data_IF_171801385403
#
_entry.id   IF_171801385403
#
_cell.length_a   1.000
_cell.length_b   1.000
_cell.length_c   1.000
_cell.angle_alpha   90.00
_cell.angle_beta   90.00
_cell.angle_gamma   90.00
#
_symmetry.space_group_name_H-M   'P 1'
#
loop_
_entity.id
_entity.type
_entity.pdbx_description
1 polymer ?
#
# COMPACT_ATOMS: atom_id res chain seq x y z
N UNK A 1 -46.39 45.78 -17.32
CA UNK A 1 -45.33 45.98 -18.15
C UNK A 1 -43.84 45.85 -17.41
N UNK A 2 -42.92 46.93 -16.52
CA UNK A 2 -41.98 46.70 -15.79
C UNK A 2 -41.52 45.61 -15.04
N UNK A 3 -42.77 45.56 -14.39
CA UNK A 3 -42.83 44.25 -13.29
C UNK A 3 -43.21 42.71 -13.66
N UNK A 4 -43.55 42.79 -14.99
CA UNK A 4 -44.29 41.42 -15.59
C UNK A 4 -42.75 41.16 -16.07
N UNK A 5 -41.65 41.86 -16.43
CA UNK A 5 -40.43 41.33 -16.58
C UNK A 5 -39.25 41.24 -15.46
N UNK A 6 -39.78 41.59 -14.41
CA UNK A 6 -38.65 41.48 -13.42
C UNK A 6 -39.50 40.25 -13.03
N UNK A 7 -40.62 39.84 -12.78
CA UNK A 7 -41.45 38.44 -12.09
C UNK A 7 -40.76 37.40 -12.97
N UNK A 8 -40.89 37.61 -14.46
CA UNK A 8 -40.42 36.63 -15.32
C UNK A 8 -38.92 36.08 -15.15
N UNK A 9 -38.31 37.20 -14.88
CA UNK A 9 -36.41 36.82 -14.63
C UNK A 9 -36.43 36.15 -13.04
N UNK A 10 -37.06 36.48 -12.38
CA UNK A 10 -36.55 35.82 -10.93
C UNK A 10 -37.33 34.39 -11.18
N UNK A 11 -38.41 34.22 -11.92
CA UNK A 11 -39.03 33.00 -12.11
C UNK A 11 -38.03 32.21 -12.85
N UNK A 12 -37.20 32.25 -13.86
CA UNK A 12 -36.24 31.46 -14.69
C UNK A 12 -34.88 31.53 -13.65
N UNK A 13 -34.62 32.51 -12.35
CA UNK A 13 -33.92 32.29 -11.79
C UNK A 13 -33.99 31.19 -11.04
N UNK A 14 -35.17 31.42 -10.14
CA UNK A 14 -35.69 30.25 -9.55
C UNK A 14 -35.49 28.65 -10.20
N UNK A 15 -35.85 28.52 -11.37
CA UNK A 15 -36.05 27.00 -12.39
C UNK A 15 -34.38 26.93 -12.52
N UNK A 16 -33.44 27.29 -12.78
CA UNK A 16 -32.26 27.38 -12.71
C UNK A 16 -31.56 26.85 -11.63
N UNK A 17 -31.77 27.93 -10.53
CA UNK A 17 -30.90 27.37 -9.05
C UNK A 17 -31.43 25.89 -8.76
N UNK A 18 -32.78 25.85 -8.74
CA UNK A 18 -33.52 24.32 -8.54
C UNK A 18 -32.78 22.96 -9.20
N UNK A 19 -32.66 23.05 -10.40
CA UNK A 19 -32.02 22.75 -11.50
C UNK A 19 -30.90 21.79 -11.04
N UNK A 20 -29.88 23.16 -10.75
CA UNK A 20 -28.65 22.95 -10.37
C UNK A 20 -28.18 22.39 -8.92
N UNK A 21 -29.25 22.66 -8.05
CA UNK A 21 -29.23 21.94 -6.34
C UNK A 21 -29.93 20.54 -6.99
N UNK A 22 -30.86 20.16 -8.05
CA UNK A 22 -30.56 18.87 -7.90
C UNK A 22 -30.01 18.18 -8.54
N UNK A 23 -29.06 18.72 -9.54
CA UNK A 23 -28.25 18.04 -10.47
C UNK A 23 -26.97 17.70 -9.15
N UNK A 24 -26.47 18.92 -8.10
CA UNK A 24 -25.52 18.41 -7.55
C UNK A 24 -25.62 17.02 -6.07
N UNK A 25 -27.07 17.60 -5.53
CA UNK A 25 -27.94 16.04 -4.80
C UNK A 25 -27.95 15.04 -5.85
N UNK A 26 -27.82 14.34 -7.12
CA UNK A 26 -28.42 13.69 -7.94
C UNK A 26 -26.78 12.59 -8.45
N UNK A 27 -25.84 13.17 -8.64
CA UNK A 27 -24.70 13.48 -9.51
C UNK A 27 -24.01 12.39 -8.20
N UNK A 28 -23.52 12.70 -7.17
CA UNK A 28 -22.82 12.01 -6.36
C UNK A 28 -23.57 10.17 -6.37
N UNK A 29 -25.19 10.59 -6.02
CA UNK A 29 -25.66 8.80 -5.87
C UNK A 29 -25.25 8.02 -7.15
N UNK A 30 -25.24 8.73 -8.74
CA UNK A 30 -24.93 7.91 -9.59
C UNK A 30 -23.38 7.96 -10.10
N UNK A 31 -23.19 8.61 -9.49
CA UNK A 31 -20.99 8.16 -9.72
C UNK A 31 -21.11 6.64 -8.78
N UNK A 32 -21.77 7.02 -6.98
CA UNK A 32 -21.55 6.26 -6.15
C UNK A 32 -21.98 4.37 -6.67
N UNK A 33 -23.57 4.37 -7.56
CA UNK A 33 -23.81 3.50 -8.56
C UNK A 33 -23.17 3.03 -9.58
N UNK A 34 -22.51 3.47 -10.07
CA UNK A 34 -21.91 3.03 -11.02
C UNK A 34 -20.14 2.42 -10.69
N UNK A 35 -19.74 2.88 -9.34
CA UNK A 35 -18.51 2.52 -8.96
C UNK A 35 -19.05 0.91 -8.26
N UNK A 36 -20.26 1.28 -7.67
CA UNK A 36 -20.80 -0.31 -7.09
C UNK A 36 -20.93 -1.73 -8.57
N UNK A 37 -21.75 -1.23 -9.47
CA UNK A 37 -21.92 -1.62 -10.75
C UNK A 37 -20.17 -2.15 -11.28
N UNK A 38 -19.36 -1.21 -11.22
CA UNK A 38 -18.05 -2.12 -11.31
C UNK A 38 -17.48 -2.71 -10.66
N UNK A 39 -17.16 -2.87 -9.52
CA UNK A 39 -17.39 -3.58 -8.17
C UNK A 39 -17.74 -5.16 -8.47
N UNK A 40 -19.41 -5.21 -8.52
CA UNK A 40 -20.11 -5.94 -8.49
C UNK A 40 -20.04 -7.18 -10.19
N UNK A 41 -19.38 -6.41 -11.61
CA UNK A 41 -18.86 -6.64 -12.02
C UNK A 41 -17.39 -7.33 -12.11
N UNK A 42 -16.86 -7.18 -11.30
CA UNK A 42 -15.13 -7.41 -10.97
C UNK A 42 -15.57 -8.83 -10.14
N UNK A 43 -16.47 -8.20 -9.16
CA UNK A 43 -16.63 -9.58 -8.55
C UNK A 43 -17.33 -10.99 -9.33
N UNK A 44 -18.58 -10.81 -9.99
CA UNK A 44 -18.60 -11.76 -10.42
C UNK A 44 -17.95 -12.27 -11.85
N UNK A 45 -17.11 -11.46 -12.16
CA UNK A 45 -15.55 -12.22 -13.06
C UNK A 45 -14.88 -13.37 -12.21
N UNK A 46 -14.40 -12.87 -11.10
CA UNK A 46 -13.61 -13.32 -10.29
C UNK A 46 -14.12 -14.81 -9.53
N UNK A 47 -15.94 -14.44 -9.47
CA UNK A 47 -16.38 -15.73 -8.97
C UNK A 47 -16.41 -17.00 -10.30
N UNK A 48 -16.53 -16.19 -11.28
CA UNK A 48 -16.35 -17.30 -12.43
C UNK A 48 -15.15 -17.93 -12.97
N UNK A 49 -13.93 -17.20 -12.75
CA UNK A 49 -12.81 -17.80 -12.63
C UNK A 49 -12.80 -18.88 -11.70
N UNK A 50 -13.03 -18.63 -10.36
CA UNK A 50 -12.89 -19.56 -9.40
C UNK A 50 -13.70 -20.67 -9.35
N UNK A 51 -15.07 -20.45 -10.16
CA UNK A 51 -15.67 -21.71 -10.18
C UNK A 51 -15.09 -22.53 -11.75
N UNK A 52 -14.34 -22.04 -12.27
CA UNK A 52 -14.23 -22.94 -13.97
C UNK A 52 -12.58 -23.52 -13.18
N UNK A 53 -12.17 -22.51 -12.59
CA UNK A 53 -11.04 -23.48 -12.10
C UNK A 53 -10.95 -24.60 -10.91
N UNK A 54 -12.03 -24.19 -9.86
CA UNK A 54 -12.07 -25.57 -9.44
C UNK A 54 -13.24 -27.04 -9.99
N UNK A 55 -13.99 -26.19 -11.37
CA UNK A 55 -14.17 -27.69 -12.25
C UNK A 55 -12.72 -28.34 -12.72
N UNK A 56 -12.17 -27.54 -13.28
CA UNK A 56 -11.20 -28.28 -13.99
C UNK A 56 -9.79 -29.11 -12.97
N UNK A 57 -10.19 -28.31 -11.46
CA UNK A 57 -9.54 -29.33 -10.52
C UNK A 57 -9.97 -31.32 -10.13
N UNK A 58 -11.26 -30.95 -10.66
CA UNK A 58 -12.51 -32.16 -10.48
C UNK A 58 -11.85 -33.07 -11.61
N UNK A 59 -11.38 -32.59 -12.93
CA UNK A 59 -11.60 -33.02 -14.58
C UNK A 59 -9.97 -33.73 -14.19
N UNK A 60 -10.24 -34.56 -15.58
CA UNK A 60 -8.77 -36.11 -15.99
C UNK A 60 -7.71 -35.04 -15.99
N UNK A 61 -6.20 -35.02 -15.52
CA UNK A 61 -5.07 -34.04 -16.39
C UNK A 61 -5.35 -34.15 -17.53
N UNK A 62 -5.04 -32.60 -17.67
CA UNK A 62 -5.30 -32.12 -19.27
C UNK A 62 -6.49 -31.40 -20.01
N UNK A 63 -7.16 -31.22 -19.18
CA UNK A 63 -8.83 -30.84 -18.97
C UNK A 63 -8.40 -29.25 -19.28
N UNK A 64 -9.11 -28.24 -19.99
CA UNK A 64 -9.17 -27.16 -20.07
C UNK A 64 -10.34 -25.81 -19.91
N UNK A 65 -10.60 -25.39 -19.98
CA UNK A 65 -11.47 -24.42 -19.84
C UNK A 65 -11.64 -23.03 -20.82
N UNK A 66 -12.45 -22.41 -21.53
CA UNK A 66 -12.15 -21.25 -21.82
C UNK A 66 -13.62 -20.42 -21.17
N UNK A 67 -12.73 -19.05 -20.94
CA UNK A 67 -13.35 -18.19 -20.16
C UNK A 67 -13.47 -16.84 -20.68
N UNK A 68 -14.49 -16.26 -21.30
CA UNK A 68 -14.90 -15.17 -22.14
C UNK A 68 -15.03 -14.39 -21.12
N UNK A 69 -13.86 -13.51 -20.84
CA UNK A 69 -14.16 -11.91 -19.54
C UNK A 69 -13.89 -10.60 -20.39
N UNK A 70 -14.69 -9.98 -19.74
CA UNK A 70 -15.21 -8.73 -20.19
C UNK A 70 -14.56 -7.53 -19.31
N UNK A 71 -12.87 -7.29 -19.49
CA UNK A 71 -12.93 -6.32 -18.22
C UNK A 71 -12.87 -4.75 -18.92
N UNK A 72 -13.83 -4.59 -18.03
CA UNK A 72 -13.89 -3.16 -18.40
C UNK A 72 -13.82 -2.32 -16.96
N UNK A 73 -13.09 -1.02 -17.68
CA UNK A 73 -12.44 0.14 -16.51
C UNK A 73 -11.47 -0.28 -15.24
N UNK A 74 -11.01 -2.03 -15.66
CA UNK A 74 -10.21 -2.87 -14.19
C UNK A 74 -9.05 -3.17 -15.26
N UNK A 75 -8.44 -3.89 -14.72
CA UNK A 75 -6.97 -4.37 -15.02
C UNK A 75 -6.60 -6.35 -14.62
N UNK A 76 -6.81 -7.13 -15.36
CA UNK A 76 -6.20 -8.39 -14.83
C UNK A 76 -5.04 -8.50 -14.97
N UNK A 77 -4.45 -9.44 -13.57
CA UNK A 77 -3.16 -9.60 -13.98
C UNK A 77 -3.08 -11.13 -13.14
N UNK A 78 -2.14 -12.07 -14.17
CA UNK A 78 -2.01 -13.09 -13.24
C UNK A 78 -0.42 -13.28 -12.41
N UNK A 79 -0.92 -13.41 -11.35
CA UNK A 79 0.50 -13.62 -10.50
C UNK A 79 0.82 -14.76 -10.13
N UNK A 80 1.85 -15.40 -11.05
CA UNK A 80 2.57 -16.72 -10.94
C UNK A 80 3.65 -17.16 -9.63
N UNK A 81 4.12 -16.29 -9.05
CA UNK A 81 4.81 -15.84 -7.66
C UNK A 81 3.81 -16.13 -6.62
N UNK A 82 2.59 -15.65 -6.73
CA UNK A 82 1.83 -15.80 -5.66
C UNK A 82 0.57 -17.12 -5.45
N UNK A 83 0.64 -17.69 -7.30
CA UNK A 83 -0.33 -18.36 -7.49
C UNK A 83 -1.86 -17.99 -7.58
N UNK A 84 -2.12 -16.64 -7.60
CA UNK A 84 -3.06 -15.79 -7.93
C UNK A 84 -3.32 -15.35 -8.73
N UNK A 85 -4.65 -14.59 -9.00
CA UNK A 85 -5.52 -13.85 -10.15
C UNK A 85 -6.02 -12.74 -9.36
N UNK A 86 -5.27 -11.27 -10.09
CA UNK A 86 -5.69 -9.91 -9.53
C UNK A 86 -6.89 -9.20 -10.23
N UNK A 87 -7.55 -8.70 -10.12
CA UNK A 87 -8.57 -7.59 -10.67
C UNK A 87 -8.35 -6.39 -10.29
N UNK A 88 -7.73 -5.61 -10.42
CA UNK A 88 -7.85 -4.33 -10.37
C UNK A 88 -8.70 -3.49 -10.67
N UNK A 89 -9.39 -2.72 -9.91
CA UNK A 89 -10.45 -1.58 -10.70
C UNK A 89 -10.03 -0.43 -10.44
N UNK A 90 -9.61 0.78 -10.56
CA UNK A 90 -9.05 2.00 -10.89
C UNK A 90 -10.40 3.08 -10.45
N UNK A 91 -10.05 3.80 -9.29
CA UNK A 91 -10.78 5.04 -8.90
C UNK A 91 -12.46 5.01 -8.76
N UNK A 92 -12.51 4.26 -7.43
CA UNK A 92 -13.87 3.35 -6.34
C UNK A 92 -13.54 3.94 -5.18
N UNK A 93 -14.49 4.55 -4.82
CA UNK A 93 -14.70 5.10 -3.31
C UNK A 93 -15.57 4.32 -2.83
N UNK A 94 -16.08 3.42 -2.81
CA UNK A 94 -17.26 2.22 -2.08
C UNK A 94 -16.90 1.72 -1.26
N UNK A 95 -15.62 1.34 -0.59
CA UNK A 95 -14.90 1.07 0.54
C UNK A 95 -13.85 1.68 1.54
N UNK A 96 -14.15 1.77 2.35
CA UNK A 96 -12.65 2.64 3.74
C UNK A 96 -11.56 1.24 3.09
N UNK A 97 -10.78 2.34 2.92
CA UNK A 97 -9.43 1.76 2.91
C UNK A 97 -8.78 0.82 3.63
N UNK A 98 -8.21 -0.30 3.28
CA UNK A 98 -7.92 -1.03 4.38
C UNK A 98 -8.53 -2.10 4.31
N UNK A 99 -9.85 -2.06 3.63
CA UNK A 99 -11.05 -3.15 3.76
C UNK A 99 -10.16 -4.31 3.20
N UNK A 100 -10.43 -5.66 4.21
CA UNK A 100 -9.97 -6.86 3.33
C UNK A 100 -10.86 -8.14 3.98
N UNK A 101 -11.79 -8.49 3.11
CA UNK A 101 -12.77 -9.50 3.30
C UNK A 101 -12.84 -10.31 2.32
N UNK A 102 -12.50 -11.55 2.68
CA UNK A 102 -12.64 -12.94 2.31
C UNK A 102 -13.88 -13.79 1.71
N UNK A 103 -14.27 -13.56 0.32
CA UNK A 103 -15.40 -14.77 0.54
C UNK A 103 -15.40 -16.03 -0.51
N UNK A 104 -14.62 -17.47 0.20
CA UNK A 104 -14.51 -18.54 -0.53
C UNK A 104 -12.59 -18.35 -0.96
N UNK A 105 -12.64 -18.47 -1.74
CA UNK A 105 -11.34 -18.31 -2.90
C UNK A 105 -11.27 -16.95 -2.91
N UNK A 106 -12.07 -16.00 -3.04
CA UNK A 106 -12.06 -14.59 -3.64
C UNK A 106 -12.08 -13.73 -2.57
N UNK A 107 -10.53 -12.92 -2.28
CA UNK A 107 -9.88 -12.08 -1.58
C UNK A 107 -10.53 -10.91 -1.83
N UNK A 108 -11.01 -9.63 -1.60
CA UNK A 108 -11.62 -8.10 -1.83
C UNK A 108 -10.80 -7.24 -0.63
N UNK A 109 -9.46 -6.56 -1.41
CA UNK A 109 -8.69 -5.71 -0.73
C UNK A 109 -9.05 -4.59 -1.13
N UNK A 110 -9.48 -3.28 -0.35
CA UNK A 110 -9.84 -2.21 -0.06
C UNK A 110 -8.62 -0.84 0.10
N UNK A 111 -8.14 -0.43 -1.22
CA UNK A 111 -7.04 1.07 -0.65
C UNK A 111 -5.34 0.60 -0.97
N UNK A 112 -4.69 1.15 -0.68
CA UNK A 112 -3.73 1.54 -0.90
C UNK A 112 -2.76 -0.24 -1.24
N UNK A 113 -1.72 -0.29 -2.45
CA UNK A 113 -1.35 -1.89 -2.09
C UNK A 113 -0.04 -1.11 -1.70
N UNK A 114 0.44 -1.73 -0.79
CA UNK A 114 1.73 -1.90 -0.20
C UNK A 114 2.78 -2.39 -1.16
N UNK A 115 4.18 -1.66 -1.31
CA UNK A 115 5.19 -2.56 -1.80
C UNK A 115 6.55 -2.67 -0.88
N UNK A 116 6.65 -3.63 -1.12
CA UNK A 116 8.05 -3.96 -0.57
C UNK A 116 9.02 -4.05 -1.33
N UNK A 117 10.58 -3.73 -1.40
CA UNK A 117 11.26 -4.21 -2.32
C UNK A 117 13.14 -3.62 -2.41
N UNK A 118 13.73 -4.13 -3.22
CA UNK A 118 15.18 -3.57 -2.92
C UNK A 118 15.51 -2.85 -4.18
N UNK A 119 16.32 -1.07 -3.61
CA UNK A 119 16.38 -0.27 -5.02
C UNK A 119 17.27 0.52 -4.59
N UNK A 120 18.07 1.25 -4.88
CA UNK A 120 18.87 2.63 -4.85
C UNK A 120 17.69 3.78 -5.13
N UNK A 121 16.93 4.28 -4.27
CA UNK A 121 16.21 5.01 -4.07
C UNK A 121 16.72 6.83 -3.49
N UNK A 122 17.98 6.67 -3.23
CA UNK A 122 18.71 8.29 -2.73
C UNK A 122 19.66 8.52 -4.03
N UNK A 123 20.13 7.34 -5.00
CA UNK A 123 21.14 7.67 -5.99
C UNK A 123 22.88 6.96 -5.55
N UNK A 124 22.87 6.98 -4.11
CA UNK A 124 23.92 6.78 -3.78
C UNK A 124 25.19 5.62 -4.34
N UNK A 125 24.20 4.83 -4.91
CA UNK A 125 24.87 3.47 -5.16
C UNK A 125 25.01 2.38 -4.38
N UNK A 126 24.18 2.18 -3.36
CA UNK A 126 24.15 1.34 -2.23
C UNK A 126 22.51 1.12 -2.76
N UNK A 127 21.93 -0.21 -2.24
CA UNK A 127 20.84 -0.72 -2.48
C UNK A 127 19.71 -0.09 -1.00
N UNK A 128 18.99 0.29 -1.11
CA UNK A 128 17.81 0.51 -0.30
C UNK A 128 16.83 -0.57 0.12
N UNK A 129 16.43 -1.04 0.91
CA UNK A 129 15.39 -1.54 0.98
C UNK A 129 13.96 -0.58 1.65
N UNK A 130 12.90 -0.44 0.35
CA UNK A 130 11.98 0.17 0.33
C UNK A 130 10.47 -0.19 0.90
N UNK A 131 10.11 0.46 1.33
CA UNK A 131 8.27 0.13 1.75
C UNK A 131 7.24 1.27 1.34
N UNK A 132 6.50 0.61 0.68
CA UNK A 132 6.01 2.13 -0.19
C UNK A 132 4.73 1.48 -0.09
N UNK A 133 3.95 2.67 0.16
CA UNK A 133 2.03 2.60 -0.27
C UNK A 133 2.11 3.51 -0.81
N UNK A 134 0.30 4.08 -0.96
CA UNK A 134 0.16 5.27 -1.63
C UNK A 134 0.20 6.52 -0.83
N UNK A 135 0.21 6.79 0.30
CA UNK A 135 0.22 7.92 1.12
C UNK A 135 1.99 8.16 1.29
N UNK A 136 3.22 7.26 1.73
CA UNK A 136 4.13 6.98 1.75
C UNK A 136 5.33 6.17 1.20
N UNK A 137 6.47 6.58 0.98
CA UNK A 137 7.59 5.77 0.86
C UNK A 137 9.03 6.09 1.83
N UNK A 138 9.28 4.53 2.40
CA UNK A 138 10.39 4.78 3.56
C UNK A 138 11.63 4.32 3.12
N UNK A 139 12.79 4.50 3.06
CA UNK A 139 13.70 3.80 2.70
C UNK A 139 15.04 3.40 4.11
N UNK A 140 15.15 2.66 3.83
CA UNK A 140 16.50 2.03 5.04
C UNK A 140 17.91 1.61 4.29
N UNK A 141 18.58 2.16 4.43
CA UNK A 141 19.87 1.40 3.51
C UNK A 141 19.96 -0.27 4.00
N UNK A 142 20.20 -0.24 3.04
CA UNK A 142 20.04 -2.34 3.10
C UNK A 142 21.68 -2.14 3.91
N UNK A 143 22.30 -3.48 4.49
CA UNK A 143 23.44 -3.08 5.51
C UNK A 143 23.49 -4.68 5.58
N UNK A 144 24.53 -5.59 5.40
CA UNK A 144 25.30 -6.90 5.11
C UNK A 144 23.85 -7.87 4.69
N UNK A 145 23.92 -8.91 5.13
CA UNK A 145 23.14 -10.03 5.24
C UNK A 145 23.30 -10.94 6.84
N UNK A 146 22.31 -12.00 7.07
CA UNK A 146 22.17 -12.72 8.20
C UNK A 146 23.10 -13.70 7.72
N UNK A 147 23.93 -14.23 6.93
CA UNK A 147 25.21 -14.97 6.92
C UNK A 147 26.34 -14.01 6.43
N UNK A 148 26.57 -12.57 6.67
CA UNK A 148 27.51 -11.82 6.72
C UNK A 148 27.23 -10.27 6.89
N UNK A 149 27.32 -9.95 8.69
CA UNK A 149 27.59 -8.77 8.84
C UNK A 149 28.06 -7.93 8.41
N UNK A 150 27.55 -6.84 8.60
CA UNK A 150 28.91 -5.20 8.29
C UNK A 150 28.24 -4.16 9.31
N UNK A 151 29.22 -2.54 9.05
CA UNK A 151 29.07 -2.36 10.13
C UNK A 151 27.49 -1.05 9.90
N UNK A 152 26.51 -0.93 10.82
CA UNK A 152 25.71 -0.51 10.98
C UNK A 152 25.47 0.83 11.72
N UNK A 153 25.10 1.80 11.15
CA UNK A 153 25.18 2.70 11.72
C UNK A 153 23.43 3.68 11.53
N UNK A 154 23.03 3.95 12.90
CA UNK A 154 21.19 3.88 13.09
C UNK A 154 21.36 5.66 12.87
N UNK A 155 21.90 6.38 13.11
CA UNK A 155 21.92 7.68 12.88
C UNK A 155 21.71 8.32 11.51
N UNK A 156 22.48 7.61 10.13
CA UNK A 156 21.95 7.53 9.02
C UNK A 156 21.42 6.38 8.17
N UNK A 157 20.76 5.73 8.77
CA UNK A 157 20.38 3.94 7.94
C UNK A 157 18.99 4.68 7.20
N UNK A 158 18.40 5.66 7.56
CA UNK A 158 17.13 6.05 6.72
C UNK A 158 17.17 6.99 6.03
N UNK A 159 17.21 6.64 4.53
CA UNK A 159 18.14 7.54 3.38
C UNK A 159 16.90 8.07 3.06
N UNK A 160 15.17 7.51 3.05
CA UNK A 160 14.36 8.63 2.42
C UNK A 160 12.61 8.28 3.40
N UNK A 161 12.08 9.35 3.53
CA UNK A 161 10.73 9.32 3.82
C UNK A 161 10.21 10.77 3.06
N UNK A 162 9.38 10.09 2.24
CA UNK A 162 8.29 10.78 1.16
C UNK A 162 6.91 10.52 1.74
N UNK A 163 6.27 11.72 2.26
CA UNK A 163 4.66 11.50 2.42
C UNK A 163 4.03 12.11 0.24
N UNK A 164 4.00 11.26 0.68
CA UNK A 164 3.22 11.25 -1.60
C UNK A 164 2.21 12.34 -1.35
N UNK A 165 1.12 11.70 -0.46
CA UNK A 165 0.08 13.08 -0.72
C UNK A 165 0.04 14.04 -0.57
N UNK A 166 0.59 14.87 0.44
CA UNK A 166 1.89 15.85 0.58
C UNK A 166 2.83 16.37 -0.68
N UNK A 167 3.76 15.62 -1.17
CA UNK A 167 4.63 15.99 -2.25
C UNK A 167 5.79 16.49 -0.63
N UNK A 168 5.65 15.88 0.16
CA UNK A 168 6.99 16.15 0.64
C UNK A 168 7.84 15.35 1.20
N UNK A 169 9.39 15.57 1.03
CA UNK A 169 10.21 14.80 0.95
C UNK A 169 11.66 15.08 1.67
N UNK A 170 11.66 14.33 2.64
CA UNK A 170 12.96 14.00 3.76
C UNK A 170 14.54 13.28 2.53
N UNK A 171 15.21 13.94 2.11
CA UNK A 171 16.44 13.12 1.94
C UNK A 171 17.13 13.07 3.18
N UNK A 172 17.36 11.40 3.89
CA UNK A 172 18.63 11.63 4.40
C UNK A 172 18.40 12.19 6.02
N UNK A 173 17.11 11.92 6.71
CA UNK A 173 16.43 12.14 8.06
C UNK A 173 17.53 11.82 8.76
N UNK A 174 17.87 12.79 9.65
CA UNK A 174 18.87 12.62 11.36
C UNK A 174 17.67 11.59 11.49
N UNK A 175 18.56 10.28 11.95
CA UNK A 175 18.03 9.48 12.69
C UNK A 175 18.97 8.89 14.11
N UNK A 176 18.59 8.07 14.61
CA UNK A 176 19.26 7.13 15.68
C UNK A 176 18.55 6.46 16.84
N UNK A 177 18.99 5.19 17.06
CA UNK A 177 18.38 4.60 17.82
C UNK A 177 19.53 4.19 19.14
N UNK A 178 18.76 4.92 20.54
CA UNK A 178 19.72 5.17 21.48
C UNK A 178 19.10 4.23 22.48
N UNK A 179 20.39 2.91 22.94
CA UNK A 179 19.43 2.30 24.41
C UNK A 179 19.75 2.48 25.29
N UNK A 180 19.11 3.26 26.27
CA UNK A 180 19.56 3.46 27.77
C UNK A 180 20.06 4.86 27.18
N UNK A 181 19.89 5.89 26.89
CA UNK A 181 20.89 7.02 26.21
C UNK A 181 22.01 6.93 25.82
N UNK A 182 22.89 6.01 25.53
CA UNK A 182 23.96 5.60 24.92
C UNK A 182 23.89 5.43 24.08
N UNK A 183 25.06 6.73 23.38
CA UNK A 183 25.75 7.38 22.22
C UNK A 183 26.44 6.06 21.28
N UNK A 184 26.98 5.42 22.01
CA UNK A 184 27.62 4.14 21.42
C UNK A 184 26.68 2.91 20.90
N UNK A 185 25.48 2.95 21.28
CA UNK A 185 24.11 1.57 21.04
C UNK A 185 24.07 2.34 19.46
N UNK A 186 24.40 3.25 18.87
CA UNK A 186 24.18 3.83 17.60
C UNK A 186 24.66 3.05 16.61
N UNK A 187 25.53 2.50 16.89
CA UNK A 187 26.93 2.14 16.37
C UNK A 187 26.98 0.76 16.62
N UNK A 188 27.42 -0.31 15.29
CA UNK A 188 27.70 -1.65 15.44
C UNK A 188 27.82 -2.24 14.38
N UNK A 189 27.96 -3.77 14.27
CA UNK A 189 27.75 -4.95 13.36
C UNK A 189 26.61 -5.54 13.01
N UNK A 190 26.04 -6.02 12.20
CA UNK A 190 24.85 -6.18 11.80
C UNK A 190 24.44 -5.90 10.50
N UNK A 191 23.17 -6.38 10.42
CA UNK A 191 22.45 -6.29 8.85
C UNK A 191 20.83 -5.98 8.60
N UNK A 192 20.63 -5.47 7.99
CA UNK A 192 19.15 -5.09 7.50
C UNK A 192 18.30 -6.40 6.24
N UNK A 193 17.24 -6.50 6.63
CA UNK A 193 16.25 -7.61 5.23
C UNK A 193 14.64 -7.18 5.58
N UNK A 194 14.41 -7.18 4.20
CA UNK A 194 13.26 -7.14 3.95
C UNK A 194 12.34 -8.22 5.14
N UNK A 195 11.02 -8.35 6.19
CA UNK A 195 11.12 -9.77 6.30
C UNK A 195 9.84 -10.17 5.34
N UNK A 196 9.59 -9.53 4.39
CA UNK A 196 8.72 -9.68 3.24
C UNK A 196 8.86 -8.73 1.96
N UNK A 197 9.17 -9.25 0.82
CA UNK A 197 9.22 -8.21 -0.64
C UNK A 197 8.17 -8.99 -0.75
N UNK A 198 7.58 -7.77 -2.06
CA UNK A 198 6.59 -8.30 -3.27
C UNK A 198 5.47 -6.71 -3.30
N UNK A 199 4.93 -7.25 -3.79
CA UNK A 199 3.62 -5.99 -4.47
C UNK A 199 1.89 -6.79 -3.97
N UNK A 200 1.26 -5.68 -3.50
CA UNK A 200 -0.06 -6.48 -3.03
C UNK A 200 -0.02 -6.63 -1.84
N UNK A 201 1.15 -6.21 -0.75
CA UNK A 201 1.22 -7.04 0.48
C UNK A 201 0.00 -5.53 1.45
N UNK A 202 -0.18 -6.34 2.61
CA UNK A 202 -1.31 -5.88 3.80
C UNK A 202 -0.45 -4.74 3.96
N UNK A 203 0.80 -5.25 4.89
CA UNK A 203 1.88 -4.52 5.26
C UNK A 203 3.63 -5.42 5.37
N UNK A 204 4.17 -4.69 5.54
CA UNK A 204 5.50 -5.38 5.72
C UNK A 204 6.61 -4.46 6.44
N UNK A 205 7.65 -5.34 6.73
CA UNK A 205 8.86 -4.61 7.41
C UNK A 205 10.16 -4.74 7.55
N UNK A 206 11.16 -3.87 7.57
CA UNK A 206 12.36 -3.54 7.16
C UNK A 206 12.88 -4.31 9.00
N UNK A 207 13.45 -5.65 9.08
CA UNK A 207 14.17 -5.68 10.24
C UNK A 207 15.88 -5.08 10.48
N UNK A 208 15.98 -5.23 11.38
CA UNK A 208 17.62 -4.12 11.69
C UNK A 208 18.09 -5.61 12.77
N UNK A 209 18.95 -6.31 12.49
CA UNK A 209 19.42 -6.23 14.08
C UNK A 209 21.09 -6.00 14.17
N UNK A 210 21.25 -5.16 14.96
CA UNK A 210 22.73 -4.53 15.45
C UNK A 210 22.98 -5.00 16.64
N UNK A 211 24.52 -5.23 16.35
CA UNK A 211 25.29 -5.69 17.34
C UNK A 211 25.85 -4.61 18.37
N UNK A 212 26.19 -3.61 18.78
CA UNK A 212 26.73 -2.60 19.24
C UNK A 212 27.85 -2.77 20.46
N UNK A 213 28.96 -3.69 19.65
CA UNK A 213 30.08 -4.30 20.32
C UNK A 213 30.78 -3.08 21.55
N UNK A 214 30.99 -1.69 21.11
CA UNK A 214 31.01 -0.69 21.53
C UNK A 214 30.39 -0.65 23.58
N UNK A 215 29.05 -1.11 23.27
CA UNK A 215 28.35 -0.70 24.73
C UNK A 215 28.15 -2.05 24.73
N UNK A 216 28.40 -3.10 24.43
CA UNK A 216 28.08 -4.91 24.68
C UNK A 216 26.65 -5.04 24.80
N UNK A 217 25.97 -4.33 23.97
CA UNK A 217 24.20 -4.37 23.80
C UNK A 217 23.87 -5.03 22.10
N UNK A 218 23.30 -6.02 22.07
CA UNK A 218 22.45 -6.46 20.87
C UNK A 218 21.06 -6.18 21.10
N UNK A 219 20.41 -5.45 19.67
CA UNK A 219 19.16 -5.67 19.36
C UNK A 219 18.60 -5.20 18.13
N UNK A 220 17.05 -5.59 18.20
CA UNK A 220 16.40 -5.74 16.63
C UNK A 220 15.89 -4.46 16.58
N UNK A 221 15.57 -3.65 15.46
CA UNK A 221 14.90 -2.74 15.22
C UNK A 221 13.84 -3.05 13.99
N UNK A 222 13.03 -3.23 14.57
CA UNK A 222 11.77 -3.40 13.29
C UNK A 222 11.00 -2.10 12.60
N UNK A 223 11.14 -1.87 11.61
CA UNK A 223 9.80 -0.67 10.72
C UNK A 223 9.30 -1.23 9.92
N UNK A 224 8.15 -0.94 10.52
CA UNK A 224 6.81 -1.50 9.83
C UNK A 224 6.30 -0.77 9.07
N UNK A 225 5.51 -1.00 8.24
CA UNK A 225 4.44 -0.04 7.17
C UNK A 225 3.55 -1.06 6.60
N UNK A 226 2.23 -0.31 7.07
CA UNK A 226 1.16 -1.15 7.16
C UNK A 226 0.01 0.09 5.63
N UNK A 227 -0.41 -0.89 4.47
CA UNK A 227 -1.31 -0.13 3.67
C UNK A 227 -2.02 1.24 3.63
N UNK A 228 -2.76 1.19 4.54
CA UNK A 228 -3.21 2.59 5.04
C UNK A 228 -2.82 3.65 6.14
N UNK A 229 -1.74 3.48 6.32
CA UNK A 229 -0.93 4.44 7.54
C UNK A 229 0.24 5.49 6.64
N UNK A 230 0.39 6.59 7.28
CA UNK A 230 0.71 7.43 6.79
C UNK A 230 2.31 7.89 7.33
N UNK A 231 2.58 6.78 8.35
CA UNK A 231 3.56 6.82 9.45
C UNK A 231 4.25 4.83 9.14
N UNK A 232 5.22 5.61 9.80
CA UNK A 232 6.05 4.10 10.06
C UNK A 232 6.01 3.70 11.58
N UNK A 233 5.34 2.33 11.86
CA UNK A 233 6.06 1.98 13.18
C UNK A 233 7.60 1.65 13.30
N UNK A 234 8.11 2.16 14.60
CA UNK A 234 9.48 1.59 14.73
C UNK A 234 9.51 0.55 16.32
N UNK A 235 9.48 -0.36 16.27
CA UNK A 235 9.84 -1.32 17.43
C UNK A 235 10.92 -1.85 17.41
N UNK A 236 11.43 -1.74 18.79
CA UNK A 236 13.04 -1.73 19.47
C UNK A 236 12.60 -3.21 20.50
N UNK A 237 13.11 -4.42 19.75
CA UNK A 237 13.13 -5.68 20.54
C UNK A 237 14.30 -6.30 21.24
N UNK A 238 14.15 -7.75 21.83
CA UNK A 238 15.56 -8.52 22.33
C UNK A 238 16.70 -7.67 22.61
N UNK A 239 16.41 -6.73 23.17
CA UNK A 239 17.39 -5.92 23.52
C UNK A 239 18.13 -6.74 25.05
N UNK A 240 19.89 -7.12 24.61
CA UNK A 240 20.14 -7.83 25.85
C UNK A 240 21.68 -7.20 26.26
N UNK A 241 22.26 -7.37 26.87
CA UNK A 241 23.43 -6.32 27.64
C UNK A 241 23.17 -5.33 28.52
N UNK A 242 21.81 -5.25 28.73
CA UNK A 242 21.29 -3.91 29.58
C UNK A 242 21.77 -4.23 31.23
#
# INVERSE_FOLDING_TARGET
>A
MKGDMISSVVVIIIIVMSSILVLNAVNPVIDESRDFQKFNEAREIMNKIDVAISDILFEAPGARRSIDINVRDSRLSVVGGDDSIKLRIDSVDIFSSGLRTEEGNVVITAGPSMKAYESDIDGDGNTDLVLENSLMLFAVKKTGSPSSYATVNTTTMITIMKNKRLNINVSHPVSGIFINDLATTAYGVGYSELTRSGEGLDSSSIHVFINATAANVTYDATFSLSTSLDFVDLQVSHVTGV
#
